data_IF_132501266776
#
_entry.id   IF_132501266776
#
_cell.length_a   1.000
_cell.length_b   1.000
_cell.length_c   1.000
_cell.angle_alpha   90.00
_cell.angle_beta   90.00
_cell.angle_gamma   90.00
#
_symmetry.space_group_name_H-M   'P 1'
#
loop_
_entity.id
_entity.type
_entity.pdbx_description
1 polymer ?
#
# COMPACT_ATOMS: atom_id res chain seq x y z
N UNK A 1 -1.82 6.86 -15.83
CA UNK A 1 -0.96 6.11 -15.18
C UNK A 1 -0.36 7.31 -14.08
N UNK A 2 -1.02 8.26 -13.28
CA UNK A 2 -0.52 8.78 -12.38
C UNK A 2 -0.25 8.03 -11.28
N UNK A 3 -1.16 7.19 -11.07
CA UNK A 3 -1.25 6.67 -9.66
C UNK A 3 0.14 5.50 -9.15
N UNK A 4 1.02 4.94 -10.56
CA UNK A 4 1.52 4.66 -9.74
C UNK A 4 3.05 5.22 -9.54
N UNK A 5 3.16 6.27 -10.31
CA UNK A 5 3.91 7.35 -10.20
C UNK A 5 3.89 7.82 -8.60
N UNK A 6 2.59 8.38 -8.16
CA UNK A 6 1.68 8.98 -6.72
C UNK A 6 2.27 7.71 -5.78
N UNK A 7 1.80 6.32 -5.69
CA UNK A 7 2.72 5.38 -4.91
C UNK A 7 4.51 5.35 -4.88
N UNK A 8 5.14 5.09 -5.83
CA UNK A 8 6.03 4.79 -5.91
C UNK A 8 6.99 6.28 -5.35
N UNK A 9 6.29 7.35 -6.10
CA UNK A 9 6.91 8.49 -5.16
C UNK A 9 6.95 9.04 -4.09
N UNK A 10 5.94 8.90 -3.74
CA UNK A 10 5.34 8.75 -1.85
C UNK A 10 6.17 7.61 -1.29
N UNK A 11 6.15 6.39 -1.44
CA UNK A 11 7.20 5.64 -0.79
C UNK A 11 8.67 5.41 -0.90
N UNK A 12 9.19 5.90 -2.06
CA UNK A 12 10.38 6.59 -1.89
C UNK A 12 10.63 7.46 -1.15
N UNK A 13 9.83 8.76 -1.39
CA UNK A 13 10.06 10.09 -0.61
C UNK A 13 10.18 9.76 1.16
N UNK A 14 9.03 9.18 1.37
CA UNK A 14 9.00 8.85 3.07
C UNK A 14 10.57 7.92 3.34
N UNK A 15 10.50 7.36 2.29
CA UNK A 15 11.76 6.01 2.81
C UNK A 15 13.03 7.00 2.94
N UNK A 16 13.55 7.94 1.97
CA UNK A 16 14.55 8.71 2.37
C UNK A 16 15.00 9.62 3.33
N UNK A 17 13.56 9.81 3.43
CA UNK A 17 13.36 10.58 4.96
C UNK A 17 13.29 10.28 6.04
N UNK A 18 13.01 9.17 6.72
CA UNK A 18 12.92 7.93 7.49
C UNK A 18 13.95 7.00 7.69
N UNK A 19 14.81 6.99 6.43
CA UNK A 19 15.35 5.55 6.46
C UNK A 19 15.21 4.64 6.94
N UNK A 20 13.32 4.16 6.78
CA UNK A 20 12.67 3.43 6.62
C UNK A 20 11.88 2.69 5.67
N UNK A 21 11.44 1.89 5.85
CA UNK A 21 10.19 1.47 4.69
C UNK A 21 9.10 2.21 5.21
N UNK A 22 8.58 2.75 4.02
CA UNK A 22 7.05 3.09 4.27
C UNK A 22 5.88 2.00 4.45
N UNK A 23 5.16 2.21 5.31
CA UNK A 23 4.05 1.00 5.80
C UNK A 23 3.22 2.12 4.89
N UNK A 24 2.42 0.95 4.02
CA UNK A 24 1.09 0.70 3.01
C UNK A 24 0.39 -0.29 3.20
N UNK A 25 -0.96 0.45 3.54
CA UNK A 25 -1.90 -0.71 2.65
C UNK A 25 -2.85 -0.08 1.58
N UNK A 26 -3.19 -1.33 0.78
CA UNK A 26 -4.06 -1.36 -0.20
C UNK A 26 -5.26 -2.47 -0.11
N UNK A 27 -6.12 -2.23 -1.03
CA UNK A 27 -7.37 -3.24 -1.34
C UNK A 27 -6.83 -4.65 -2.42
N UNK A 28 -7.00 -5.52 -1.85
CA UNK A 28 -6.93 -6.70 -2.85
C UNK A 28 -7.24 -6.16 -4.57
N UNK A 29 -8.39 -5.72 -4.43
CA UNK A 29 -9.14 -5.48 -5.58
C UNK A 29 -8.99 -3.73 -6.09
N UNK A 30 -7.78 -3.73 -5.72
CA UNK A 30 -7.49 -2.09 -6.23
C UNK A 30 -7.20 -2.24 -7.91
N UNK A 31 -7.16 -1.52 -8.68
CA UNK A 31 -6.41 -1.37 -10.24
C UNK A 31 -5.20 -1.50 -10.37
N UNK A 32 -4.75 -2.35 -11.34
CA UNK A 32 -3.53 -3.10 -11.48
C UNK A 32 -2.19 -1.91 -11.28
N UNK A 33 -2.50 -0.96 -11.60
CA UNK A 33 -2.21 0.17 -11.53
C UNK A 33 -1.17 0.73 -9.95
N UNK A 34 -2.00 0.58 -9.19
CA UNK A 34 -2.06 0.28 -7.84
C UNK A 34 -1.31 -1.24 -7.15
N UNK A 35 -1.70 -1.64 -7.72
CA UNK A 35 -1.43 -2.87 -6.82
C UNK A 35 -0.27 -3.24 -7.71
N UNK A 36 0.45 -3.14 -9.02
CA UNK A 36 1.32 -3.80 -9.05
C UNK A 36 2.35 -2.43 -8.87
N UNK A 37 2.36 -1.49 -8.50
CA UNK A 37 2.97 -0.28 -7.62
C UNK A 37 3.25 -0.56 -6.35
N UNK A 38 2.50 -0.92 -6.04
CA UNK A 38 2.67 -1.19 -4.38
C UNK A 38 3.21 -2.73 -3.87
N UNK A 39 3.38 -3.63 -4.97
CA UNK A 39 4.13 -4.79 -4.90
C UNK A 39 5.29 -4.63 -5.11
N UNK A 40 5.91 -3.55 -6.47
CA UNK A 40 6.85 -3.41 -6.64
C UNK A 40 7.73 -2.36 -5.61
N UNK A 41 7.14 -1.76 -4.95
CA UNK A 41 7.62 -0.77 -4.25
C UNK A 41 8.22 -2.11 -2.55
N UNK A 42 7.32 -3.04 -2.43
CA UNK A 42 7.51 -3.62 -1.46
C UNK A 42 8.77 -4.40 -1.76
N UNK A 43 8.81 -4.95 -3.06
CA UNK A 43 9.95 -6.10 -3.30
C UNK A 43 11.10 -4.99 -3.57
N UNK A 44 11.34 -3.51 -3.99
CA UNK A 44 12.54 -3.18 -4.23
C UNK A 44 13.02 -2.58 -2.37
N UNK A 45 12.17 -2.91 -1.35
CA UNK A 45 12.26 -2.75 -0.46
C UNK A 45 12.05 -0.79 -0.42
N UNK A 46 11.11 -0.33 -0.94
CA UNK A 46 10.81 1.30 -0.95
C UNK A 46 9.20 1.15 0.20
N UNK A 47 8.91 0.17 0.55
CA UNK A 47 7.81 -0.06 1.38
C UNK A 47 7.57 -1.73 1.99
N UNK A 48 7.04 -1.53 3.32
CA UNK A 48 6.02 -2.64 3.80
C UNK A 48 4.61 -2.94 3.65
N UNK A 49 4.33 -4.07 2.91
CA UNK A 49 2.75 -3.88 1.95
C UNK A 49 2.10 -4.88 2.79
N UNK A 50 0.67 -4.08 3.10
CA UNK A 50 0.14 -5.27 3.47
C UNK A 50 -1.22 -5.04 2.34
N UNK A 51 -2.03 -6.37 1.91
CA UNK A 51 -3.08 -6.17 1.07
C UNK A 51 -4.13 -6.63 1.69
N UNK A 52 -4.99 -5.72 2.22
CA UNK A 52 -6.67 -6.12 2.77
C UNK A 52 -7.80 -6.81 1.76
N UNK A 53 -8.00 -7.50 2.51
CA UNK A 53 -9.44 -7.99 1.69
C UNK A 53 -10.57 -7.83 1.43
N UNK A 54 -11.69 -7.62 0.65
CA UNK A 54 -12.48 -7.27 0.55
C UNK A 54 -13.34 -8.10 0.72
N UNK A 55 -14.64 -8.16 1.23
CA UNK A 55 -15.85 -9.36 1.70
C UNK A 55 -16.67 -9.72 0.68
N UNK A 56 -17.43 -10.30 0.36
CA UNK A 56 -18.34 -10.65 -1.03
C UNK A 56 -18.79 -9.74 -1.30
N UNK A 57 -19.15 -8.46 -0.01
CA UNK A 57 -20.56 -6.98 -0.81
C UNK A 57 -19.34 -6.42 -1.33
N UNK A 58 -17.98 -6.43 -1.66
CA UNK A 58 -17.19 -5.50 -2.38
C UNK A 58 -16.73 -4.68 -1.19
N UNK A 59 -16.98 -4.77 0.10
CA UNK A 59 -16.63 -3.93 1.53
C UNK A 59 -15.20 -4.28 2.33
N UNK A 60 -14.58 -3.13 2.55
CA UNK A 60 -13.19 -3.57 3.86
C UNK A 60 -14.03 -3.31 5.03
N UNK A 61 -13.40 -4.45 5.80
CA UNK A 61 -13.67 -4.42 7.09
C UNK A 61 -13.04 -3.34 7.52
N UNK A 62 -13.39 -2.53 8.09
CA UNK A 62 -12.91 -1.42 9.15
C UNK A 62 -12.14 -1.68 10.58
N UNK A 63 -12.40 -2.60 11.05
CA UNK A 63 -11.80 -3.16 12.24
C UNK A 63 -10.39 -3.59 11.28
N UNK A 64 -10.35 -4.74 10.89
CA UNK A 64 -9.22 -4.56 9.85
C UNK A 64 -8.18 -3.78 9.42
N UNK A 65 -9.47 -2.89 8.74
CA UNK A 65 -7.74 -1.56 8.49
C UNK A 65 -7.38 -0.51 9.85
N UNK A 66 -7.92 -0.25 11.09
CA UNK A 66 -8.04 0.23 12.17
C UNK A 66 -6.84 -0.77 12.72
N UNK A 67 -6.99 -2.25 12.79
CA UNK A 67 -5.33 -2.90 13.41
C UNK A 67 -4.69 -2.36 12.35
N UNK A 68 -4.00 -2.12 11.38
CA UNK A 68 -3.05 -1.81 10.28
C UNK A 68 -2.50 -0.46 10.31
N UNK A 69 -3.26 0.07 11.02
CA UNK A 69 -3.10 1.77 11.10
C UNK A 69 -2.51 1.85 12.05
N UNK A 70 -2.93 1.47 13.45
CA UNK A 70 -2.81 1.53 14.85
C UNK A 70 -1.40 0.86 14.97
N UNK A 71 -0.39 0.58 14.05
CA UNK A 71 0.94 -0.09 13.92
C UNK A 71 1.91 1.03 13.23
#
# INVERSE_FOLDING_TARGET
ESDNLAVLGSCRARRRRSGRPTPLAVTAVEHSAVLEAARHAARTGDATLTELDVGPDGRLDMDALAAVCDR
#
